data_IF_076689847076
#
_entry.id   IF_076689847076
#
_cell.length_a   1.000
_cell.length_b   1.000
_cell.length_c   1.000
_cell.angle_alpha   90.00
_cell.angle_beta   90.00
_cell.angle_gamma   90.00
#
_symmetry.space_group_name_H-M   'P 1'
#
loop_
_entity.id
_entity.type
_entity.pdbx_description
1 polymer ?
#
# COMPACT_ATOMS: atom_id res chain seq x y z
N UNK A 1 18.06 -19.85 34.04
CA UNK A 1 17.64 -18.80 33.75
C UNK A 1 16.95 -18.46 32.52
N UNK A 2 15.77 -17.59 32.53
CA UNK A 2 14.51 -17.78 31.18
C UNK A 2 15.66 -16.39 30.41
N UNK A 3 16.13 -17.17 29.36
CA UNK A 3 16.00 -16.58 27.71
C UNK A 3 14.86 -15.73 27.75
N UNK A 4 15.09 -14.80 28.01
CA UNK A 4 13.79 -12.92 27.37
C UNK A 4 14.53 -13.14 26.28
N UNK A 5 13.18 -13.58 25.35
CA UNK A 5 13.10 -12.99 24.08
C UNK A 5 13.09 -11.54 23.60
N UNK A 6 14.55 -11.48 22.96
CA UNK A 6 14.96 -10.34 22.05
C UNK A 6 14.74 -10.57 20.89
N UNK A 7 13.42 -10.58 19.90
CA UNK A 7 13.16 -10.38 18.80
C UNK A 7 11.78 -9.67 18.77
N UNK A 8 12.48 -8.50 17.94
CA UNK A 8 11.50 -7.44 17.64
C UNK A 8 11.40 -5.93 18.63
N UNK A 9 12.17 -5.46 19.41
CA UNK A 9 12.16 -4.10 20.01
C UNK A 9 13.19 -3.24 19.20
N UNK A 10 14.07 -3.37 18.42
CA UNK A 10 15.04 -2.45 17.60
C UNK A 10 14.78 -1.15 17.16
N UNK A 11 13.03 -1.14 16.80
CA UNK A 11 12.75 -0.16 15.97
C UNK A 11 12.13 1.15 17.17
N UNK A 12 12.13 1.18 18.80
CA UNK A 12 11.27 1.92 19.26
C UNK A 12 12.20 3.45 19.56
N UNK A 13 11.52 4.28 19.40
CA UNK A 13 11.62 5.75 19.03
C UNK A 13 11.21 6.27 20.08
N UNK A 14 11.56 7.60 20.62
CA UNK A 14 11.58 8.22 21.87
C UNK A 14 11.08 9.66 21.07
N UNK A 15 9.71 9.60 21.32
CA UNK A 15 8.57 11.15 20.92
C UNK A 15 9.16 11.86 22.16
N UNK A 16 9.37 13.17 21.68
CA UNK A 16 9.41 14.00 22.62
C UNK A 16 7.80 14.73 22.28
N UNK A 17 6.69 15.20 23.24
CA UNK A 17 5.58 15.55 22.63
C UNK A 17 5.72 16.71 23.12
N UNK A 18 4.56 17.91 22.67
CA UNK A 18 4.44 18.77 23.14
C UNK A 18 3.41 19.00 24.79
N UNK A 19 3.21 19.99 25.29
CA UNK A 19 2.06 19.63 26.88
C UNK A 19 1.01 19.40 26.20
N UNK A 20 0.17 18.75 27.22
CA UNK A 20 -1.09 18.20 26.81
C UNK A 20 -1.21 17.40 25.47
N UNK A 21 -0.28 16.63 24.67
CA UNK A 21 -0.58 15.98 24.22
C UNK A 21 -0.69 14.70 24.72
N UNK A 22 0.05 14.13 25.48
CA UNK A 22 -0.07 12.64 26.16
C UNK A 22 -1.60 12.57 26.69
N UNK A 23 -2.17 13.18 27.42
CA UNK A 23 -3.12 13.29 27.62
C UNK A 23 -4.17 13.33 26.80
N UNK A 24 -4.35 13.79 25.47
CA UNK A 24 -5.18 13.82 24.27
C UNK A 24 -5.16 12.60 23.62
N UNK A 25 -3.73 12.03 23.74
CA UNK A 25 -3.79 10.14 22.96
C UNK A 25 -4.57 9.52 24.22
N UNK A 26 -4.30 9.86 25.20
CA UNK A 26 -4.84 9.16 26.04
C UNK A 26 -6.47 8.71 26.38
N UNK A 27 -7.10 10.09 25.70
CA UNK A 27 -8.42 10.17 25.71
C UNK A 27 -8.85 9.11 24.23
N UNK A 28 -8.17 9.39 23.03
CA UNK A 28 -8.89 8.89 21.89
C UNK A 28 -8.02 7.34 22.08
N UNK A 29 -7.39 6.69 22.61
CA UNK A 29 -7.28 5.77 23.11
C UNK A 29 -7.99 4.58 23.79
N UNK A 30 -8.89 5.26 24.99
CA UNK A 30 -9.91 5.50 25.68
C UNK A 30 -11.15 4.67 25.04
N UNK A 31 -11.17 6.02 23.89
CA UNK A 31 -12.59 5.68 23.52
C UNK A 31 -12.41 4.65 22.09
N UNK A 32 -11.16 4.37 21.81
CA UNK A 32 -11.23 3.75 20.80
C UNK A 32 -10.98 2.01 21.17
N UNK A 33 -10.89 1.56 22.76
CA UNK A 33 -10.68 0.95 23.09
C UNK A 33 -9.14 0.10 23.04
N UNK A 34 -8.46 0.75 22.75
CA UNK A 34 -6.97 0.07 22.75
C UNK A 34 -5.82 1.49 24.17
N UNK A 35 -4.45 0.30 23.90
CA UNK A 35 -3.72 0.44 24.74
C UNK A 35 -3.40 1.75 24.01
N UNK A 36 -2.32 2.94 24.59
CA UNK A 36 -2.07 4.34 24.06
C UNK A 36 -0.88 4.35 22.75
N UNK A 37 -0.16 2.97 23.30
CA UNK A 37 0.86 2.93 21.76
C UNK A 37 0.14 2.20 21.05
N UNK A 38 -1.20 1.22 20.99
CA UNK A 38 -1.87 0.89 19.66
C UNK A 38 -2.64 1.92 19.07
N UNK A 39 -2.68 3.21 20.21
CA UNK A 39 -3.33 4.27 19.17
C UNK A 39 -2.30 4.68 18.23
N UNK A 40 -1.38 5.32 19.04
CA UNK A 40 -0.34 5.99 18.29
C UNK A 40 0.37 4.98 16.91
N UNK A 41 0.20 4.03 16.97
CA UNK A 41 0.54 2.95 15.98
C UNK A 41 -0.69 2.87 14.55
N UNK A 42 -2.04 2.75 15.57
CA UNK A 42 -3.07 2.95 14.51
C UNK A 42 -3.01 4.35 13.89
N UNK A 43 -2.67 5.40 14.37
CA UNK A 43 -2.57 6.48 13.67
C UNK A 43 -1.48 7.04 12.92
N UNK A 44 -0.17 6.21 13.27
CA UNK A 44 0.57 6.09 12.33
C UNK A 44 0.60 5.39 10.91
N UNK A 45 -0.06 4.22 10.95
CA UNK A 45 -0.42 3.46 10.14
C UNK A 45 -1.61 4.16 9.29
N UNK A 46 -2.51 4.89 9.64
CA UNK A 46 -3.61 5.33 8.89
C UNK A 46 -2.67 6.76 8.14
N UNK A 47 -1.89 7.38 8.66
CA UNK A 47 -1.42 8.20 7.80
C UNK A 47 0.12 8.01 7.05
N UNK A 48 0.66 6.77 7.57
CA UNK A 48 1.44 6.38 6.76
C UNK A 48 1.30 4.63 6.42
N UNK A 49 0.57 4.44 5.59
CA UNK A 49 0.18 2.86 5.05
C UNK A 49 1.64 2.38 4.97
N UNK A 50 1.32 1.04 5.51
CA UNK A 50 2.49 0.14 4.87
C UNK A 50 2.38 -0.05 3.32
N UNK A 51 3.10 0.26 2.61
CA UNK A 51 2.55 0.01 1.41
C UNK A 51 2.83 -1.26 0.23
N UNK A 52 3.10 -2.32 1.51
CA UNK A 52 2.89 -3.72 1.09
C UNK A 52 1.44 -4.21 1.24
N UNK A 53 0.41 -3.31 2.18
CA UNK A 53 -1.12 -3.36 2.66
C UNK A 53 -1.91 -2.38 1.50
N UNK A 54 -1.08 -1.27 1.33
CA UNK A 54 -1.98 -0.54 0.54
C UNK A 54 -2.39 -0.74 -0.62
N UNK A 55 -3.54 -0.98 -0.91
CA UNK A 55 -4.47 -1.56 -2.24
C UNK A 55 -4.07 -0.43 -3.46
N UNK A 56 -3.84 0.78 -2.73
CA UNK A 56 -3.87 1.96 -3.53
C UNK A 56 -2.31 2.22 -4.26
N UNK A 57 -1.15 1.56 -3.33
CA UNK A 57 -0.20 1.88 -3.66
C UNK A 57 0.18 1.05 -4.40
N UNK A 58 -0.47 -0.28 -4.58
CA UNK A 58 -0.41 -1.92 -5.30
C UNK A 58 -0.81 -1.90 -6.80
N UNK A 59 -1.83 -1.07 -6.84
CA UNK A 59 -2.53 -0.16 -8.31
C UNK A 59 -1.67 0.48 -8.95
N UNK A 60 -1.20 1.32 -7.89
CA UNK A 60 -0.77 2.51 -8.59
C UNK A 60 1.17 1.93 -9.36
N UNK A 61 1.63 1.04 -8.72
CA UNK A 61 2.85 0.35 -8.91
C UNK A 61 2.79 -0.49 -9.96
N UNK A 62 1.10 -1.06 -10.52
CA UNK A 62 0.90 -2.06 -11.59
C UNK A 62 0.90 -0.69 -12.81
N UNK A 63 -0.30 -0.02 -12.64
CA UNK A 63 0.17 0.94 -13.68
C UNK A 63 1.51 1.81 -13.97
N UNK A 64 2.58 2.11 -13.43
CA UNK A 64 3.50 2.31 -13.50
C UNK A 64 4.21 1.52 -14.50
N UNK A 65 4.33 0.03 -13.58
CA UNK A 65 5.07 -1.20 -14.76
C UNK A 65 4.52 -1.38 -15.79
N UNK A 66 3.43 -1.51 -16.38
CA UNK A 66 2.95 -1.03 -17.32
C UNK A 66 3.19 -0.10 -18.44
N UNK A 67 3.63 1.18 -18.09
CA UNK A 67 4.42 1.92 -18.87
C UNK A 67 6.30 1.50 -18.97
N UNK A 68 6.53 1.16 -17.86
CA UNK A 68 7.80 0.91 -18.21
C UNK A 68 8.39 -0.08 -18.93
N UNK A 69 7.47 -1.20 -19.15
CA UNK A 69 7.52 -2.36 -19.95
C UNK A 69 7.71 -2.00 -21.24
N UNK A 70 7.04 -0.54 -21.28
CA UNK A 70 6.38 -0.15 -23.26
C UNK A 70 5.37 -0.74 -23.15
N UNK A 71 4.50 -1.65 -22.83
CA UNK A 71 3.49 -2.13 -23.30
C UNK A 71 2.33 -1.90 -24.21
N UNK A 72 1.28 -2.38 -24.86
CA UNK A 72 0.67 -2.37 -25.80
C UNK A 72 -0.44 -1.06 -25.76
N UNK A 73 -0.58 -0.42 -26.59
CA UNK A 73 -1.63 1.19 -26.35
C UNK A 73 -2.78 0.72 -25.48
N UNK A 74 -3.29 -0.90 -25.61
CA UNK A 74 -4.53 -0.70 -25.11
C UNK A 74 -4.13 -1.20 -23.26
N UNK A 75 -2.80 -1.38 -23.14
CA UNK A 75 -2.09 -1.41 -21.54
C UNK A 75 -2.05 -0.16 -21.41
N UNK A 76 -1.39 0.80 -21.70
CA UNK A 76 -1.21 1.66 -21.58
C UNK A 76 -2.64 3.10 -21.29
N UNK A 77 -3.80 2.47 -21.73
CA UNK A 77 -5.15 3.19 -22.14
C UNK A 77 -5.92 3.00 -20.65
N UNK A 78 -5.55 1.98 -20.17
CA UNK A 78 -6.09 0.91 -18.78
C UNK A 78 -5.16 1.43 -17.69
N UNK A 79 -3.65 1.25 -18.13
CA UNK A 79 -3.04 2.20 -16.77
C UNK A 79 -3.09 3.42 -16.33
N UNK A 80 -3.51 4.25 -17.40
CA UNK A 80 -3.81 5.48 -17.29
C UNK A 80 -5.41 5.84 -16.89
N UNK A 81 -6.20 4.75 -17.23
CA UNK A 81 -7.77 5.32 -16.69
C UNK A 81 -7.88 4.74 -14.93
N UNK A 82 -7.53 3.83 -14.84
CA UNK A 82 -6.47 3.19 -13.41
C UNK A 82 -5.71 4.43 -12.81
N UNK A 83 -4.81 4.91 -13.00
CA UNK A 83 -4.47 6.14 -12.13
C UNK A 83 -5.13 7.05 -11.81
N UNK A 84 -6.02 7.45 -12.96
CA UNK A 84 -7.06 8.64 -13.11
C UNK A 84 -8.51 8.28 -12.03
N UNK A 85 -8.41 7.01 -12.09
CA UNK A 85 -9.97 6.67 -10.91
C UNK A 85 -8.89 6.54 -9.57
N UNK A 86 -7.92 6.10 -9.57
CA UNK A 86 -7.28 6.18 -8.48
C UNK A 86 -7.20 7.16 -7.43
N UNK A 87 -7.17 8.42 -8.59
CA UNK A 87 -6.71 9.84 -8.09
C UNK A 87 -7.80 10.38 -7.37
N UNK A 88 -9.05 10.13 -7.99
CA UNK A 88 -10.16 10.54 -7.57
C UNK A 88 -11.10 9.86 -6.62
N UNK A 89 -10.86 8.28 -6.16
CA UNK A 89 -11.34 7.59 -5.36
C UNK A 89 -11.34 7.77 -3.69
N UNK A 90 -11.72 7.57 -2.62
CA UNK A 90 -11.96 7.67 -1.45
C UNK A 90 -11.18 6.35 -0.90
N UNK A 91 -10.52 6.21 -0.05
CA UNK A 91 -10.14 4.95 0.86
C UNK A 91 -11.29 3.67 0.74
N UNK A 92 -12.29 3.84 0.79
CA UNK A 92 -13.64 2.79 1.09
C UNK A 92 -13.70 2.23 -0.30
N UNK A 93 -13.31 3.02 -1.42
CA UNK A 93 -13.58 2.58 -2.37
C UNK A 93 -12.40 2.03 -3.61
N UNK A 94 -11.26 1.78 -2.78
CA UNK A 94 -10.09 1.14 -3.40
C UNK A 94 -10.34 -0.25 -3.38
N UNK A 95 -10.75 -1.07 -2.23
CA UNK A 95 -10.36 -2.20 -2.57
C UNK A 95 -11.33 -3.09 -3.51
N UNK A 96 -12.96 -2.26 -3.72
CA UNK A 96 -13.77 -2.33 -4.77
C UNK A 96 -12.91 -1.80 -6.01
N UNK A 97 -12.66 -1.12 -6.30
CA UNK A 97 -11.50 -0.71 -7.77
C UNK A 97 -10.37 -1.83 -8.14
N UNK A 98 -10.16 -1.91 -6.95
CA UNK A 98 -8.96 -3.30 -7.08
C UNK A 98 -9.48 -4.72 -7.56
N UNK A 99 -10.67 -4.79 -7.44
CA UNK A 99 -11.25 -6.23 -7.59
C UNK A 99 -11.67 -6.19 -8.69
N UNK A 100 -12.10 -4.72 -9.42
CA UNK A 100 -12.80 -4.19 -10.83
C UNK A 100 -11.24 -4.49 -11.78
N UNK A 101 -10.40 -3.64 -11.56
CA UNK A 101 -9.37 -3.44 -12.36
C UNK A 101 -8.11 -4.19 -12.15
N UNK A 102 -7.60 -4.67 -10.80
CA UNK A 102 -6.67 -5.78 -10.73
C UNK A 102 -6.63 -6.51 -11.54
N UNK A 103 -7.65 -7.51 -11.64
CA UNK A 103 -7.84 -8.44 -12.81
C UNK A 103 -7.65 -8.29 -14.25
N UNK A 104 -8.35 -7.06 -14.82
CA UNK A 104 -8.06 -6.99 -15.92
C UNK A 104 -6.55 -6.03 -16.28
N UNK A 105 -5.41 -5.31 -15.27
CA UNK A 105 -4.29 -5.13 -15.18
C UNK A 105 -3.55 -6.12 -14.97
N UNK A 106 -3.54 -7.16 -14.37
CA UNK A 106 -2.62 -8.74 -14.18
C UNK A 106 -2.47 -9.41 -16.07
N UNK A 107 -4.39 -8.96 -16.15
CA UNK A 107 -4.13 -10.23 -17.33
C UNK A 107 -3.70 -9.83 -18.50
N UNK A 108 -3.44 -8.48 -18.67
CA UNK A 108 -3.39 -7.81 -19.16
C UNK A 108 -1.69 -7.92 -19.81
N UNK A 109 -1.16 -7.50 -18.57
CA UNK A 109 0.33 -7.82 -18.56
C UNK A 109 1.42 -9.12 -18.14
N UNK A 110 0.01 -9.76 -17.95
CA UNK A 110 0.64 -11.67 -18.01
C UNK A 110 1.25 -11.92 -19.65
N UNK A 111 0.09 -11.59 -20.35
CA UNK A 111 -0.11 -11.52 -21.74
C UNK A 111 1.32 -10.82 -22.34
N UNK A 112 1.54 -9.92 -22.08
CA UNK A 112 2.60 -8.72 -22.37
C UNK A 112 4.05 -9.71 -22.39
N UNK A 113 3.95 -9.96 -21.18
CA UNK A 113 5.14 -10.29 -20.30
C UNK A 113 5.49 -11.08 -21.27
N UNK A 114 4.66 -12.32 -21.55
CA UNK A 114 4.67 -13.51 -22.16
C UNK A 114 4.86 -13.59 -23.53
N UNK A 115 4.43 -12.41 -24.33
CA UNK A 115 4.57 -12.36 -26.03
C UNK A 115 6.50 -11.68 -25.66
N UNK A 116 6.73 -10.67 -24.65
CA UNK A 116 8.08 -10.51 -24.52
C UNK A 116 8.95 -11.30 -24.36
N UNK A 117 8.84 -12.26 -23.35
CA UNK A 117 9.57 -13.41 -23.10
C UNK A 117 9.52 -14.12 -24.27
N UNK A 118 8.61 -14.50 -25.11
CA UNK A 118 8.83 -15.49 -25.97
C UNK A 118 9.57 -14.88 -27.41
N UNK A 119 9.91 -13.58 -27.76
CA UNK A 119 10.62 -12.70 -28.09
C UNK A 119 11.90 -12.54 -27.63
N UNK A 120 12.17 -12.81 -26.90
CA UNK A 120 13.85 -12.59 -26.37
C UNK A 120 14.63 -13.49 -27.45
N UNK A 121 15.70 -13.27 -27.80
CA UNK A 121 16.30 -13.83 -28.84
C UNK A 121 17.16 -15.09 -27.77
N UNK A 122 16.53 -16.30 -28.03
CA UNK A 122 17.61 -17.34 -28.01
C UNK A 122 18.93 -17.28 -27.85
N UNK A 123 19.59 -17.51 -27.24
CA UNK A 123 20.99 -17.35 -27.45
C UNK A 123 21.50 -19.03 -27.82
#
# INVERSE_FOLDING_TARGET
MKESDSRTFSDAFTLRMPDGMRQRIKVGAARNNRSMNAEIIALLEKEYPDPRTDIRAALARIADLADAIGGSPELRKLAAHVRNEIAKAEDHEIAAMAASYGRSLLGLLEHELHQAINHLPTK
#
